data_IF_052375436090
#
_entry.id   IF_052375436090
#
_cell.length_a   1.000
_cell.length_b   1.000
_cell.length_c   1.000
_cell.angle_alpha   90.00
_cell.angle_beta   90.00
_cell.angle_gamma   90.00
#
_symmetry.space_group_name_H-M   'P 1'
#
loop_
_entity.id
_entity.type
_entity.pdbx_description
1 polymer ?
#
# COMPACT_ATOMS: atom_id res chain seq x y z
N UNK A 1 5.22 -18.34 -4.54
CA UNK A 1 4.63 -16.59 -4.34
C UNK A 1 5.40 -15.89 -3.75
N UNK A 2 6.50 -15.80 -3.43
CA UNK A 2 7.93 -14.76 -3.26
C UNK A 2 7.37 -14.00 -4.56
N UNK A 3 8.41 -14.79 -5.39
CA UNK A 3 8.98 -14.25 -6.74
C UNK A 3 7.60 -13.83 -7.63
N UNK A 4 6.56 -13.78 -7.15
CA UNK A 4 5.32 -13.46 -7.70
C UNK A 4 4.76 -11.85 -7.14
N UNK A 5 5.77 -11.48 -5.89
CA UNK A 5 4.94 -10.47 -5.60
C UNK A 5 6.43 -9.25 -5.80
N UNK A 6 7.19 -9.83 -6.04
CA UNK A 6 9.09 -8.96 -6.86
C UNK A 6 8.20 -8.66 -8.51
N UNK A 7 7.35 -9.42 -9.17
CA UNK A 7 7.48 -9.76 -10.47
C UNK A 7 7.12 -8.11 -11.00
N UNK A 8 6.65 -7.13 -10.38
CA UNK A 8 6.23 -6.03 -10.75
C UNK A 8 6.65 -4.70 -9.49
N UNK A 9 7.89 -3.96 -10.55
CA UNK A 9 8.60 -3.07 -10.30
C UNK A 9 7.82 -1.80 -10.52
N UNK A 10 7.80 -0.81 -9.88
CA UNK A 10 7.38 0.57 -10.28
C UNK A 10 7.49 1.44 -9.58
N UNK A 11 7.26 3.05 -9.84
CA UNK A 11 7.89 4.41 -8.83
C UNK A 11 6.19 4.39 -7.65
N UNK A 12 6.07 4.41 -6.60
CA UNK A 12 5.77 4.35 -5.46
C UNK A 12 5.43 5.78 -4.82
N UNK A 13 4.33 6.63 -4.68
CA UNK A 13 4.42 7.84 -4.18
C UNK A 13 3.64 8.00 -3.36
N UNK A 14 3.57 7.93 -2.17
CA UNK A 14 2.61 8.56 -0.80
C UNK A 14 3.00 10.37 -0.94
N UNK A 15 1.47 10.63 -0.92
CA UNK A 15 1.39 11.83 -1.25
C UNK A 15 -0.04 12.61 -0.56
N UNK A 16 0.04 13.64 -0.53
CA UNK A 16 -1.08 14.52 -0.05
C UNK A 16 -1.30 15.72 -0.75
N UNK A 17 -2.64 15.44 -1.55
CA UNK A 17 -2.85 16.54 -2.85
C UNK A 17 -1.64 16.75 -3.82
N UNK A 18 -1.35 18.15 -3.32
CA UNK A 18 0.17 18.43 -4.62
C UNK A 18 1.61 17.91 -3.61
N UNK A 19 1.38 18.02 -2.31
CA UNK A 19 2.68 17.32 -1.34
C UNK A 19 3.02 16.05 -1.26
N UNK A 20 4.48 15.81 -2.00
CA UNK A 20 5.16 14.72 -2.32
C UNK A 20 5.53 14.54 -0.13
N UNK A 21 5.06 13.25 0.38
CA UNK A 21 5.71 12.99 1.49
C UNK A 21 6.68 12.01 1.44
N UNK A 22 6.86 11.26 0.38
CA UNK A 22 7.99 9.98 -0.10
C UNK A 22 7.65 9.48 -1.66
N UNK A 23 8.92 8.79 -2.08
CA UNK A 23 8.65 8.53 -3.34
C UNK A 23 9.83 7.13 -3.57
N UNK A 24 9.90 6.72 -4.29
CA UNK A 24 10.91 5.31 -4.36
C UNK A 24 10.26 4.43 -5.64
N UNK A 25 11.61 4.52 -6.24
CA UNK A 25 11.61 3.99 -8.16
C UNK A 25 11.77 3.02 -7.22
N UNK A 26 11.56 1.58 -8.52
CA UNK A 26 12.03 0.49 -8.67
C UNK A 26 11.01 -0.41 -7.40
N UNK A 27 9.96 0.25 -7.12
CA UNK A 27 9.17 -0.70 -6.29
C UNK A 27 8.15 -1.61 -6.01
N UNK A 28 8.60 -2.87 -5.16
CA UNK A 28 7.71 -4.20 -5.18
C UNK A 28 6.22 -3.47 -5.14
N UNK A 29 5.27 -3.03 -6.09
CA UNK A 29 4.05 -2.47 -5.85
C UNK A 29 3.02 -4.06 -6.20
N UNK A 30 3.32 -5.33 -6.23
CA UNK A 30 2.51 -5.95 -6.04
C UNK A 30 2.94 -6.66 -4.52
N UNK A 31 3.94 -6.52 -3.82
CA UNK A 31 3.89 -7.25 -2.46
C UNK A 31 3.25 -5.94 -1.85
N UNK A 32 3.47 -4.82 -2.07
CA UNK A 32 2.30 -4.07 -1.02
C UNK A 32 1.14 -4.27 -1.16
N UNK A 33 -0.05 -4.13 -2.57
CA UNK A 33 -0.94 -4.14 -2.64
C UNK A 33 -1.29 -5.36 -2.02
N UNK A 34 -0.74 -7.00 -2.55
CA UNK A 34 -1.03 -8.34 -1.65
C UNK A 34 -0.90 -8.15 0.02
N UNK A 35 -0.18 -7.56 0.90
CA UNK A 35 -0.37 -7.16 2.06
C UNK A 35 -1.54 -5.52 2.30
N UNK A 36 -1.21 -4.79 1.83
CA UNK A 36 -2.57 -4.10 2.16
C UNK A 36 -3.95 -5.10 1.85
N UNK A 37 -4.68 -5.21 0.93
CA UNK A 37 -5.21 -6.35 0.70
C UNK A 37 -5.84 -6.90 1.59
N UNK A 38 -5.00 -7.76 2.23
CA UNK A 38 -4.76 -9.00 3.51
C UNK A 38 -4.76 -7.87 4.49
N UNK A 39 -4.62 -7.03 4.79
CA UNK A 39 -4.54 -6.48 5.96
C UNK A 39 -6.28 -5.85 5.79
N UNK A 40 -6.68 -4.86 4.82
CA UNK A 40 -8.43 -4.39 5.19
C UNK A 40 -9.14 -5.72 4.93
N UNK A 41 -8.61 -7.40 4.92
CA UNK A 41 -9.54 -8.61 4.86
C UNK A 41 -9.38 -8.64 5.93
N UNK A 42 -8.37 -9.00 7.32
CA UNK A 42 -8.76 -9.17 8.32
C UNK A 42 -8.65 -8.46 9.42
N UNK A 43 -7.95 -6.90 9.14
CA UNK A 43 -7.84 -6.05 10.73
C UNK A 43 -8.92 -5.79 10.94
N UNK A 44 -9.24 -5.52 11.77
CA UNK A 44 -10.19 -4.90 13.04
C UNK A 44 -10.22 -3.32 12.71
N UNK A 45 -11.02 -2.87 13.33
CA UNK A 45 -11.53 -1.49 13.02
C UNK A 45 -10.39 -0.41 13.45
N UNK A 46 -9.21 -0.80 14.13
CA UNK A 46 -8.17 0.35 14.91
C UNK A 46 -6.45 -0.78 14.81
N UNK A 47 -6.73 -1.75 13.97
CA UNK A 47 -5.51 -2.70 13.78
C UNK A 47 -4.20 -1.92 12.25
N UNK A 48 -3.09 -1.10 13.34
CA UNK A 48 -2.17 -0.46 11.50
C UNK A 48 -1.89 -1.31 11.23
N UNK A 49 -1.14 -1.06 10.40
CA UNK A 49 -0.59 -1.50 8.83
C UNK A 49 0.97 -0.86 9.31
N UNK A 50 1.78 -1.93 8.84
CA UNK A 50 3.40 -1.84 8.38
C UNK A 50 3.67 -2.84 7.44
N UNK A 51 4.39 -2.32 6.46
CA UNK A 51 4.90 -2.97 5.40
C UNK A 51 5.66 -4.09 6.26
N UNK A 52 5.34 -5.56 6.27
CA UNK A 52 6.24 -6.11 6.35
C UNK A 52 7.07 -7.09 5.14
N UNK A 53 7.98 -6.12 4.53
CA UNK A 53 8.11 -6.62 2.99
C UNK A 53 9.29 -7.46 3.75
N UNK A 54 10.18 -8.70 2.66
CA UNK A 54 11.00 -9.11 2.56
C UNK A 54 12.17 -8.27 1.46
N UNK A 55 11.99 -7.58 0.58
CA UNK A 55 12.17 -7.05 -0.19
C UNK A 55 12.53 -5.79 -0.12
N UNK A 56 11.89 -4.69 0.75
CA UNK A 56 11.71 -3.45 1.07
C UNK A 56 12.30 -3.22 2.46
N UNK A 57 12.37 -2.57 2.75
CA UNK A 57 12.87 -1.64 4.33
C UNK A 57 11.39 -1.88 5.50
N UNK A 58 11.22 -2.46 6.26
CA UNK A 58 10.08 -2.98 7.12
C UNK A 58 9.63 -1.23 7.54
N UNK A 59 8.50 -1.47 7.41
CA UNK A 59 7.70 -0.39 7.52
C UNK A 59 8.05 1.58 6.38
N UNK A 60 8.46 0.94 5.18
CA UNK A 60 8.47 1.54 4.29
C UNK A 60 6.95 2.44 3.85
N UNK A 61 6.32 1.72 3.40
CA UNK A 61 4.42 2.28 3.54
C UNK A 61 4.15 1.74 5.39
N UNK A 62 3.13 2.69 6.32
CA UNK A 62 2.89 2.87 7.47
C UNK A 62 1.65 3.09 7.45
N UNK A 63 0.65 2.58 7.74
CA UNK A 63 -1.00 2.95 7.79
C UNK A 63 -1.36 3.27 9.58
N UNK A 64 -1.87 3.97 9.90
CA UNK A 64 -2.04 4.44 11.47
C UNK A 64 -3.15 5.07 11.51
N UNK A 65 -4.06 4.39 12.61
CA UNK A 65 -5.07 5.35 13.36
C UNK A 65 -4.77 6.45 14.27
N UNK A 66 -4.41 7.76 13.67
CA UNK A 66 -4.87 8.87 14.17
C UNK A 66 -5.81 9.50 15.02
N UNK A 67 -5.96 10.21 15.81
CA UNK A 67 -7.69 10.81 16.50
C UNK A 67 -8.56 11.12 15.68
N UNK A 68 -7.95 11.33 14.47
CA UNK A 68 -9.07 12.32 13.18
C UNK A 68 -9.25 11.40 12.06
N UNK A 69 -8.58 10.41 12.40
CA UNK A 69 -8.75 9.55 11.07
C UNK A 69 -7.17 8.55 10.73
N UNK A 70 -7.11 7.67 10.01
CA UNK A 70 -6.14 7.42 9.34
C UNK A 70 -5.00 8.11 8.62
N UNK A 71 -3.89 7.85 8.66
CA UNK A 71 -2.88 8.64 8.02
C UNK A 71 -1.25 7.39 7.63
N UNK A 72 -1.28 8.02 5.98
CA UNK A 72 -0.22 7.13 6.03
C UNK A 72 1.00 8.12 5.61
N UNK A 73 2.71 7.09 6.03
CA UNK A 73 3.23 7.37 5.89
C UNK A 73 4.67 6.66 5.58
N UNK A 74 5.86 7.04 5.79
CA UNK A 74 7.21 5.88 5.64
C UNK A 74 8.13 5.93 6.74
N UNK A 75 9.10 5.21 6.73
CA UNK A 75 9.87 5.29 8.17
C UNK A 75 11.18 6.56 7.58
N UNK A 76 11.02 6.20 6.77
CA UNK A 76 12.52 7.50 5.67
C UNK A 76 12.08 9.11 6.17
N UNK A 77 10.82 9.15 6.36
CA UNK A 77 9.96 10.81 6.80
C UNK A 77 9.07 10.40 7.93
N UNK A 78 9.92 9.77 8.82
CA UNK A 78 8.91 9.82 9.91
C UNK A 78 8.01 10.50 10.97
N UNK A 79 8.24 11.73 10.30
CA UNK A 79 7.36 12.67 11.07
C UNK A 79 6.12 13.09 9.88
N UNK A 80 7.08 12.47 9.14
CA UNK A 80 6.01 13.39 8.06
C UNK A 80 4.68 12.58 7.68
N UNK A 81 3.42 12.99 7.17
CA UNK A 81 2.05 11.89 7.31
C UNK A 81 1.27 12.96 6.65
N UNK A 82 0.65 11.92 5.70
CA UNK A 82 -0.64 12.44 5.50
C UNK A 82 -1.52 12.94 5.81
N UNK A 83 -3.10 13.87 5.88
CA UNK A 83 -3.47 14.20 6.28
C UNK A 83 -5.04 13.51 6.98
N UNK A 84 -5.28 13.83 7.89
CA UNK A 84 -6.51 12.01 8.34
C UNK A 84 -7.37 12.06 7.55
N UNK A 85 -7.46 11.01 7.08
CA UNK A 85 -8.52 10.58 6.27
C UNK A 85 -9.65 9.59 7.15
N UNK A 86 -10.91 9.47 6.62
CA UNK A 86 -11.43 8.14 7.20
C UNK A 86 -11.78 7.42 6.83
N UNK A 87 -12.31 6.09 7.28
CA UNK A 87 -11.99 4.58 7.05
C UNK A 87 -12.57 4.25 5.23
N UNK A 88 -13.49 4.77 5.36
CA UNK A 88 -13.67 4.41 3.97
C UNK A 88 -13.04 4.99 2.53
N UNK A 89 -12.72 6.49 2.84
CA UNK A 89 -11.89 7.22 2.02
C UNK A 89 -10.32 6.11 1.99
N UNK A 90 -9.90 5.41 3.24
CA UNK A 90 -8.74 5.25 3.07
C UNK A 90 -9.39 3.48 2.22
N UNK A 91 -10.22 2.84 2.52
CA UNK A 91 -10.41 1.15 1.68
C UNK A 91 -10.40 1.76 0.62
N UNK A 92 -10.96 3.17 -0.19
CA UNK A 92 -11.14 3.52 -1.68
C UNK A 92 -9.81 3.48 -2.34
N UNK A 93 -8.71 4.33 -1.74
CA UNK A 93 -7.60 4.76 -2.03
C UNK A 93 -6.53 3.09 -2.27
N UNK A 94 -6.87 2.25 -1.37
CA UNK A 94 -6.37 1.24 -1.35
C UNK A 94 -6.95 0.12 -2.18
N UNK A 95 -8.09 0.69 -2.46
CA UNK A 95 -8.55 -0.69 -3.36
C UNK A 95 -8.45 0.52 -5.10
N UNK A 96 -8.38 1.37 -5.13
CA UNK A 96 -7.69 2.16 -6.48
C UNK A 96 -6.24 1.70 -6.81
N UNK A 97 -5.43 1.78 -5.93
CA UNK A 97 -4.18 1.25 -5.53
C UNK A 97 -4.07 -0.18 -6.13
N UNK A 98 -4.46 -1.09 -5.40
CA UNK A 98 -4.62 -2.57 -5.90
C UNK A 98 -5.16 -2.86 -7.07
N UNK A 99 -6.50 -2.33 -7.58
CA UNK A 99 -6.57 -1.99 -9.16
C UNK A 99 -6.00 -2.06 -9.75
N UNK A 100 -4.87 -0.88 -9.74
CA UNK A 100 -4.24 -0.50 -10.72
C UNK A 100 -3.06 -1.56 -11.01
N UNK A 101 -2.53 -2.24 -9.83
CA UNK A 101 -1.88 -3.30 -9.77
C UNK A 101 -1.72 -4.37 -10.47
N UNK A 102 -3.13 -5.19 -10.27
CA UNK A 102 -3.71 -5.88 -10.78
C UNK A 102 -4.10 -5.68 -12.25
N UNK A 103 -4.18 -4.63 -12.46
CA UNK A 103 -4.31 -4.36 -14.04
C UNK A 103 -2.67 -4.65 -15.03
N UNK A 104 -1.76 -3.79 -13.97
CA UNK A 104 -0.20 -4.15 -14.35
C UNK A 104 -0.01 -5.57 -14.54
N UNK A 105 0.01 -5.99 -13.35
CA UNK A 105 0.17 -7.49 -13.58
C UNK A 105 -0.22 -8.41 -14.85
N UNK A 106 -1.94 -7.94 -14.78
CA UNK A 106 -2.52 -8.39 -16.32
C UNK A 106 -1.97 -7.76 -17.59
N UNK A 107 -0.95 -6.72 -18.26
CA UNK A 107 -0.39 -6.38 -19.21
C UNK A 107 1.14 -6.86 -19.26
N UNK A 108 1.34 -7.64 -18.18
CA UNK A 108 2.67 -8.49 -18.43
C UNK A 108 2.16 -9.66 -18.12
N UNK A 109 1.41 -10.21 -18.76
CA UNK A 109 0.64 -11.63 -18.90
C UNK A 109 1.05 -12.44 -17.28
N UNK A 110 0.57 -11.61 -16.47
CA UNK A 110 0.69 -12.78 -14.87
C UNK A 110 -0.49 -12.82 -14.17
N UNK A 111 -0.85 -13.78 -13.52
CA UNK A 111 -2.01 -13.75 -13.49
C UNK A 111 -2.57 -13.02 -11.83
N UNK A 112 -3.49 -11.83 -12.20
CA UNK A 112 -3.33 -11.38 -10.44
C UNK A 112 -4.06 -11.69 -9.81
N UNK A 113 -4.76 -13.06 -9.68
CA UNK A 113 -5.53 -13.33 -8.55
C UNK A 113 -5.06 -13.99 -7.40
N UNK A 114 -3.37 -13.85 -7.70
CA UNK A 114 -2.87 -14.10 -6.45
C UNK A 114 -2.74 -12.92 -4.90
N UNK A 115 -3.09 -11.72 -5.47
CA UNK A 115 -3.47 -10.80 -4.73
C UNK A 115 -4.73 -10.66 -4.41
N UNK A 116 -5.24 -10.74 -3.00
CA UNK A 116 -6.96 -10.48 -2.83
C UNK A 116 -7.10 -9.35 -3.47
N UNK A 117 -8.73 -9.60 -4.04
CA UNK A 117 -9.56 -8.19 -3.66
C UNK A 117 -10.01 -7.77 -2.49
N UNK A 118 -9.55 -6.41 -2.43
CA UNK A 118 -9.99 -5.89 -1.03
C UNK A 118 -11.70 -5.90 -0.68
N UNK A 119 -12.20 -6.37 0.29
CA UNK A 119 -13.44 -6.10 1.05
C UNK A 119 -14.02 -4.72 0.63
#
# INVERSE_FOLDING_TARGET
MAELLLSLEADLTISDDDHEIFSESDFPVAELAFHLSTWLNTAGESDDFELDSMSADPGLVRIVKHQDGWVVGSIFEPDSWTRPVDRQTLEAEVGNFVKSVRMGLSTIGIDPHFIPEPK
#
